data_IF_248216630040
#
_entry.id   IF_248216630040
#
_cell.length_a   1.000
_cell.length_b   1.000
_cell.length_c   1.000
_cell.angle_alpha   90.00
_cell.angle_beta   90.00
_cell.angle_gamma   90.00
#
_symmetry.space_group_name_H-M   'P 1'
#
loop_
_entity.id
_entity.type
_entity.pdbx_description
1 polymer ?
#
# COMPACT_ATOMS: atom_id res chain seq x y z
N UNK A 1 14.65 10.19 -7.70
CA UNK A 1 15.53 10.26 -6.56
C UNK A 1 16.72 8.68 -7.18
N UNK A 2 18.52 8.56 -7.05
CA UNK A 2 19.11 7.65 -7.44
C UNK A 2 19.47 7.54 -6.30
N UNK A 3 19.14 5.83 -6.30
CA UNK A 3 19.42 5.13 -4.97
C UNK A 3 20.45 4.23 -5.82
N UNK A 4 21.51 3.99 -5.27
CA UNK A 4 22.52 2.45 -5.87
C UNK A 4 22.85 2.48 -7.37
N UNK A 5 22.74 3.94 -7.85
CA UNK A 5 22.43 3.77 -9.37
C UNK A 5 21.38 4.02 -10.11
N UNK A 6 20.09 3.22 -9.25
CA UNK A 6 18.58 3.71 -9.96
C UNK A 6 17.92 4.07 -9.50
N UNK A 7 17.43 4.72 -10.58
CA UNK A 7 16.14 5.86 -10.51
C UNK A 7 15.10 5.07 -9.92
N UNK A 8 14.49 5.32 -8.55
CA UNK A 8 13.45 5.46 -7.67
C UNK A 8 12.40 6.00 -7.32
N UNK A 9 10.90 6.24 -7.48
CA UNK A 9 10.14 6.99 -6.91
C UNK A 9 9.59 6.42 -5.58
N UNK A 10 9.00 8.00 -5.29
CA UNK A 10 7.47 6.84 -3.96
C UNK A 10 6.58 6.78 -4.54
N UNK A 11 6.07 6.72 -5.79
CA UNK A 11 5.00 6.31 -6.76
C UNK A 11 3.63 7.40 -6.32
N UNK A 12 2.47 6.94 -6.37
CA UNK A 12 1.78 8.17 -5.89
C UNK A 12 1.00 7.76 -4.38
N UNK A 13 1.20 8.93 -3.73
CA UNK A 13 0.51 8.90 -2.39
C UNK A 13 -0.46 9.63 -1.88
N UNK A 14 -1.03 10.05 -3.25
CA UNK A 14 -2.92 11.07 -3.04
C UNK A 14 -3.58 10.33 -3.47
N UNK A 15 -3.58 9.09 -3.86
CA UNK A 15 -4.72 7.96 -4.78
C UNK A 15 -5.53 7.55 -3.61
N UNK A 16 -6.74 8.61 -3.54
CA UNK A 16 -7.53 7.67 -1.98
C UNK A 16 -8.42 6.66 -2.87
N UNK A 17 -9.00 7.01 -4.15
CA UNK A 17 -9.91 5.88 -4.40
C UNK A 17 -9.74 5.54 -5.57
N UNK A 18 -9.30 3.61 -5.81
CA UNK A 18 -9.47 3.09 -7.14
C UNK A 18 -10.15 2.29 -7.22
N UNK A 19 -10.94 2.02 -8.43
CA UNK A 19 -11.75 1.26 -8.99
C UNK A 19 -10.95 0.28 -9.88
N UNK A 20 -11.19 -1.29 -9.44
CA UNK A 20 -10.14 -2.07 -10.78
C UNK A 20 -11.27 -3.32 -10.70
N UNK A 21 -12.93 -3.03 -10.41
CA UNK A 21 -13.77 -4.14 -10.48
C UNK A 21 -14.28 -4.48 -11.97
N UNK A 22 -14.59 -5.76 -12.31
CA UNK A 22 -15.40 -6.23 -13.71
C UNK A 22 -13.89 -5.91 -14.57
N UNK A 23 -12.53 -6.56 -14.32
CA UNK A 23 -11.19 -6.88 -14.55
C UNK A 23 -10.75 -8.42 -14.20
N UNK A 24 -10.79 -8.55 -15.30
CA UNK A 24 -9.52 -10.34 -14.81
C UNK A 24 -8.33 -10.25 -13.78
N UNK A 25 -8.74 -9.31 -12.89
CA UNK A 25 -7.83 -9.40 -12.10
C UNK A 25 -7.83 -10.88 -10.88
N UNK A 26 -6.31 -11.05 -10.67
CA UNK A 26 -6.60 -12.29 -10.38
C UNK A 26 -5.25 -12.37 -8.50
N UNK A 27 -4.94 -13.13 -7.57
CA UNK A 27 -4.14 -13.20 -6.36
C UNK A 27 -3.08 -12.41 -6.70
N UNK A 28 -2.36 -12.32 -7.75
CA UNK A 28 -1.14 -11.99 -8.48
C UNK A 28 -1.46 -10.58 -8.12
N UNK A 29 -2.35 -9.81 -8.25
CA UNK A 29 -2.78 -8.72 -8.05
C UNK A 29 -3.24 -8.02 -7.09
N UNK A 30 -3.66 -8.92 -6.26
CA UNK A 30 -3.98 -8.83 -4.89
C UNK A 30 -2.78 -8.63 -4.06
N UNK A 31 -1.89 -9.69 -4.06
CA UNK A 31 -0.76 -9.57 -3.60
C UNK A 31 0.07 -8.06 -3.67
N UNK A 32 0.20 -8.17 -4.78
CA UNK A 32 0.72 -6.31 -5.44
C UNK A 32 0.01 -5.14 -4.84
N UNK A 33 -1.15 -5.40 -4.16
CA UNK A 33 -2.04 -4.15 -3.72
C UNK A 33 -2.11 -4.34 -2.28
N UNK A 34 -1.74 -5.48 -1.86
CA UNK A 34 -1.34 -5.72 -0.38
C UNK A 34 0.15 -5.36 0.20
N UNK A 35 1.01 -5.31 -0.87
CA UNK A 35 2.72 -4.92 -1.42
C UNK A 35 2.13 -2.94 -0.93
N UNK A 36 1.70 -2.67 -2.05
CA UNK A 36 1.33 -1.63 -1.84
C UNK A 36 1.11 -0.41 -1.15
N UNK A 37 -0.29 -1.35 -0.05
CA UNK A 37 -0.65 -0.66 1.00
C UNK A 37 0.07 -0.53 2.24
N UNK A 38 1.02 -1.77 2.26
CA UNK A 38 1.90 -1.69 3.52
C UNK A 38 3.20 -0.44 3.23
N UNK A 39 3.56 -0.21 1.93
CA UNK A 39 4.57 0.54 1.43
C UNK A 39 3.93 2.18 1.91
N UNK A 40 2.52 2.35 1.12
CA UNK A 40 2.33 3.66 1.54
C UNK A 40 1.95 3.73 3.01
N UNK A 41 1.04 2.92 3.51
CA UNK A 41 1.36 2.79 5.48
C UNK A 41 2.92 3.35 5.50
N UNK A 42 4.18 2.53 5.45
CA UNK A 42 5.02 2.81 6.18
C UNK A 42 5.74 4.15 5.49
N UNK A 43 5.33 4.97 4.38
CA UNK A 43 5.60 5.89 3.92
C UNK A 43 4.72 7.21 4.18
N UNK A 44 3.30 6.60 4.61
CA UNK A 44 2.93 8.23 4.93
C UNK A 44 2.84 8.22 6.32
N UNK A 45 3.21 7.05 7.17
CA UNK A 45 3.20 7.17 8.86
C UNK A 45 1.95 6.86 9.70
N UNK A 46 0.53 6.16 8.79
CA UNK A 46 -0.78 6.50 8.81
C UNK A 46 -1.60 7.52 8.31
N UNK A 47 -0.92 8.19 8.02
CA UNK A 47 -1.18 9.77 7.46
C UNK A 47 -2.68 8.83 6.69
N UNK A 48 -4.39 9.04 6.98
CA UNK A 48 -5.21 8.68 6.19
C UNK A 48 -6.12 9.17 6.09
N UNK A 49 -5.67 10.87 5.46
CA UNK A 49 -6.09 11.50 4.59
C UNK A 49 -5.68 11.03 3.21
N UNK A 50 -4.00 10.54 3.25
CA UNK A 50 -3.50 9.93 1.76
C UNK A 50 -3.75 8.57 1.59
N UNK A 51 -2.83 8.57 0.37
CA UNK A 51 -2.49 7.13 -0.43
C UNK A 51 -3.70 6.27 -0.25
N UNK A 52 -4.08 5.34 -0.52
CA UNK A 52 -5.61 4.64 -1.12
C UNK A 52 -6.08 4.53 0.42
N UNK A 53 -7.33 4.61 0.37
CA UNK A 53 -8.74 4.17 1.35
C UNK A 53 -9.44 3.55 0.39
N UNK A 54 -10.01 3.69 -0.46
CA UNK A 54 -11.01 2.85 -1.20
C UNK A 54 -10.45 1.82 -2.23
N UNK A 55 -10.69 0.64 -1.80
CA UNK A 55 -10.61 0.20 -3.70
C UNK A 55 -11.49 -1.14 -3.53
N UNK A 56 -11.88 -1.29 -4.90
CA UNK A 56 -13.05 -1.59 -5.52
C UNK A 56 -12.96 -2.78 -6.25
N UNK A 57 -12.66 -4.38 -6.28
CA UNK A 57 -11.93 -5.58 -7.08
C UNK A 57 -13.13 -6.41 -7.45
N UNK A 58 -14.38 -5.32 -7.45
CA UNK A 58 -15.84 -6.12 -7.66
C UNK A 58 -15.53 -7.49 -9.10
N UNK A 59 -16.41 -8.17 -9.31
CA UNK A 59 -16.44 -9.21 -9.86
C UNK A 59 -15.17 -9.29 -10.75
N UNK A 60 -14.13 -10.27 -9.85
CA UNK A 60 -12.65 -10.33 -10.47
C UNK A 60 -12.60 -11.78 -9.87
N UNK A 61 -11.66 -12.45 -10.58
CA UNK A 61 -10.90 -13.86 -10.69
C UNK A 61 -10.35 -14.25 -9.25
N UNK A 62 -10.48 -13.19 -8.14
CA UNK A 62 -10.01 -13.06 -7.08
C UNK A 62 -10.19 -14.05 -6.26
N UNK A 63 -9.65 -15.43 -5.30
CA UNK A 63 -10.31 -15.83 -4.24
C UNK A 63 -9.84 -15.30 -3.04
N UNK A 64 -10.85 -15.34 -2.25
CA UNK A 64 -10.61 -14.69 -0.41
C UNK A 64 -10.12 -15.09 0.67
N UNK A 65 -8.65 -15.62 -0.03
CA UNK A 65 -7.97 -16.24 1.04
C UNK A 65 -7.35 -15.46 2.45
N UNK A 66 -6.02 -15.57 2.48
CA UNK A 66 -5.21 -15.00 3.75
C UNK A 66 -4.97 -13.42 3.12
N UNK A 67 -4.61 -13.12 1.62
CA UNK A 67 -3.91 -12.03 1.17
C UNK A 67 -5.21 -11.50 1.07
N UNK A 68 -6.64 -11.66 0.63
CA UNK A 68 -7.88 -11.36 0.69
C UNK A 68 -8.18 -10.56 2.07
N UNK A 69 -7.84 -11.50 3.72
CA UNK A 69 -8.24 -10.86 4.64
C UNK A 69 -6.98 -10.19 4.99
N UNK A 70 -5.87 -9.62 4.41
CA UNK A 70 -5.18 -8.89 5.00
C UNK A 70 -5.09 -7.51 4.08
N UNK A 71 -5.35 -7.28 3.17
CA UNK A 71 -5.96 -6.71 2.00
C UNK A 71 -7.12 -5.61 2.73
N UNK A 72 -8.31 -6.32 3.32
CA UNK A 72 -9.20 -5.86 3.79
C UNK A 72 -9.07 -5.24 4.88
N UNK A 73 -7.88 -5.64 5.64
CA UNK A 73 -7.73 -5.37 7.53
C UNK A 73 -7.11 -3.80 7.23
N UNK A 74 -6.16 -4.09 6.08
CA UNK A 74 -5.32 -2.79 6.08
C UNK A 74 -5.78 -1.69 5.61
N UNK A 75 -6.74 -1.69 4.81
CA UNK A 75 -7.53 -0.69 4.07
C UNK A 75 -8.76 -0.57 5.86
N UNK A 76 -9.01 -1.37 6.20
CA UNK A 76 -9.91 -0.63 7.59
C UNK A 76 -9.18 0.02 8.44
N UNK A 77 -7.91 -0.56 8.55
CA UNK A 77 -6.86 0.58 9.78
C UNK A 77 -7.17 2.00 9.02
N UNK A 78 -6.11 1.91 7.62
CA UNK A 78 -6.62 3.32 6.81
C UNK A 78 -7.23 4.39 6.87
N UNK A 79 -8.74 3.76 6.89
CA UNK A 79 -9.44 4.05 7.36
C UNK A 79 -10.33 4.49 8.69
N UNK A 80 -9.44 4.26 9.57
CA UNK A 80 -10.19 4.06 10.69
C UNK A 80 -9.02 4.72 12.20
N UNK A 81 -8.35 5.51 11.53
CA UNK A 81 -6.89 6.30 12.16
C UNK A 81 -5.86 5.94 12.65
N UNK A 82 -6.43 4.54 12.64
CA UNK A 82 -5.12 3.45 13.76
C UNK A 82 -4.07 3.60 13.10
N UNK A 83 -3.03 4.23 14.45
CA UNK A 83 -1.55 4.13 14.01
C UNK A 83 -0.95 2.84 14.56
N UNK A 84 0.00 2.29 13.23
CA UNK A 84 0.69 1.39 13.14
C UNK A 84 1.93 1.85 13.63
N UNK A 85 2.77 0.45 14.33
CA UNK A 85 4.18 1.15 14.58
C UNK A 85 4.93 1.01 13.77
N UNK A 86 5.93 1.87 13.38
CA UNK A 86 7.21 2.21 12.43
C UNK A 86 7.68 0.66 12.27
N UNK A 87 8.08 0.40 13.48
CA UNK A 87 8.83 -0.93 13.53
C UNK A 87 8.46 -2.04 12.99
N UNK A 88 7.16 -2.41 12.83
CA UNK A 88 6.08 -3.76 12.62
C UNK A 88 6.20 -3.43 10.91
N UNK A 89 6.19 -2.10 10.22
CA UNK A 89 6.19 -1.86 8.77
C UNK A 89 7.32 -2.31 7.99
N UNK A 90 8.58 -1.83 8.82
CA UNK A 90 9.97 -1.90 8.07
C UNK A 90 10.53 -2.84 7.61
N UNK A 91 9.86 -3.97 8.45
CA UNK A 91 10.40 -5.55 7.42
C UNK A 91 9.70 -6.07 6.41
N UNK A 92 8.28 -5.12 6.44
CA UNK A 92 7.56 -5.37 5.29
C UNK A 92 8.06 -4.31 3.66
N UNK A 93 8.93 -3.97 4.04
CA UNK A 93 9.07 -2.63 3.16
C UNK A 93 10.47 -2.63 2.01
N UNK A 94 10.99 -2.96 1.10
CA UNK A 94 12.25 -2.77 0.56
C UNK A 94 13.29 -2.28 1.08
N UNK A 95 14.68 -2.46 1.58
CA UNK A 95 15.34 -1.36 2.49
C UNK A 95 15.62 -0.19 1.77
N UNK A 96 15.30 0.14 0.37
CA UNK A 96 15.43 1.73 -0.34
C UNK A 96 14.36 2.38 -0.26
N UNK A 97 13.37 1.55 0.95
CA UNK A 97 12.07 2.45 1.13
C UNK A 97 11.94 3.43 2.25
N UNK A 98 12.51 3.36 3.20
CA UNK A 98 13.92 3.70 4.41
C UNK A 98 14.67 5.07 3.79
N UNK A 99 15.24 4.82 2.67
CA UNK A 99 16.18 5.94 1.95
C UNK A 99 15.09 6.93 1.19
N UNK A 100 13.94 6.47 0.96
CA UNK A 100 13.35 7.91 0.29
C UNK A 100 12.45 8.42 0.96
N UNK A 101 12.09 7.26 1.96
CA UNK A 101 11.24 8.37 3.27
C UNK A 101 11.94 9.83 3.87
N UNK A 102 12.80 8.99 4.47
CA UNK A 102 14.20 10.05 4.77
C UNK A 102 14.10 11.24 3.95
N UNK A 103 13.85 11.13 2.54
CA UNK A 103 13.59 12.15 2.04
C UNK A 103 12.47 13.29 1.45
N UNK A 104 11.28 12.42 1.63
CA UNK A 104 10.06 13.18 1.03
C UNK A 104 9.86 13.40 2.56
N UNK A 105 9.49 15.00 2.69
CA UNK A 105 8.90 15.04 3.34
C UNK A 105 7.46 15.12 3.56
N UNK A 106 7.22 14.47 4.49
CA UNK A 106 5.53 13.70 4.89
C UNK A 106 5.02 14.52 5.32
#
# INVERSE_FOLDING_TARGET
MAIKGSVITSGNLELQHLSLSFNCLTNKTLKKLVSCLYYQSYMLLDDSTRGLLHVSLENSQIQKDEDWTTFQELLRRRQSDHVSHDEDLKDLVPVESTVLRSKVSV
#
